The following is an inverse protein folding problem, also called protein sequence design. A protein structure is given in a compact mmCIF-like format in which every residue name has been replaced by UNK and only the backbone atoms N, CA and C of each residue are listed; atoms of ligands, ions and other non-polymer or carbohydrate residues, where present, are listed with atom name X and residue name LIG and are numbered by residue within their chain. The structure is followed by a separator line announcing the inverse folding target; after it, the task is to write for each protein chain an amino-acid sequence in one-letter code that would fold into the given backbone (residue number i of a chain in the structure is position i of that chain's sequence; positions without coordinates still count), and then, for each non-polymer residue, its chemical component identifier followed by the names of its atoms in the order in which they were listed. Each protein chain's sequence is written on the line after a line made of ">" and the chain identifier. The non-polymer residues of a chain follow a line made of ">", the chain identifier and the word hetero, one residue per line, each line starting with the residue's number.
data_IF_624480732462
#
_entry.id   IF_624480732462
#
_cell.length_a   1.000
_cell.length_b   1.000
_cell.length_c   1.000
_cell.angle_alpha   90.00
_cell.angle_beta   90.00
_cell.angle_gamma   90.00
#
_symmetry.space_group_name_H-M   'P 1'
#
loop_
_entity.id
_entity.type
_entity.pdbx_description
1 polymer ?
#
# COMPACT_ATOMS: atom_id res chain seq x y z
N UNK A 1 6.18 -4.04 14.13
CA UNK A 1 7.30 -3.45 12.57
C UNK A 1 6.79 -4.84 12.30
N UNK A 2 6.24 -4.27 10.69
CA UNK A 2 5.61 -4.82 9.87
C UNK A 2 6.40 -4.26 8.43
N UNK A 3 8.08 -4.89 8.75
CA UNK A 3 8.76 -5.18 7.58
C UNK A 3 8.17 -6.42 6.26
N UNK A 4 8.05 -7.46 7.18
CA UNK A 4 7.07 -8.12 5.94
C UNK A 4 5.82 -8.02 5.36
N UNK A 5 4.83 -7.01 5.82
CA UNK A 5 3.85 -6.51 5.09
C UNK A 5 4.16 -5.49 4.11
N UNK A 6 5.65 -4.40 4.33
CA UNK A 6 5.64 -3.59 3.61
C UNK A 6 6.53 -4.28 2.44
N UNK A 7 6.99 -5.41 2.41
CA UNK A 7 7.74 -6.17 1.54
C UNK A 7 6.65 -6.87 0.36
N UNK A 8 5.68 -7.15 1.02
CA UNK A 8 4.51 -7.92 0.18
C UNK A 8 4.08 -6.40 -0.16
N UNK A 9 3.52 -5.27 0.42
CA UNK A 9 3.14 -4.15 -0.43
C UNK A 9 4.17 -3.50 -1.81
N UNK A 10 5.24 -4.05 -1.48
CA UNK A 10 6.35 -3.27 -2.24
C UNK A 10 6.34 -4.40 -3.32
N UNK A 11 6.46 -5.26 -3.30
CA UNK A 11 6.24 -6.41 -4.21
C UNK A 11 4.53 -6.31 -5.44
N UNK A 12 3.82 -6.05 -4.68
CA UNK A 12 2.46 -6.03 -5.56
C UNK A 12 2.12 -4.74 -6.36
N UNK A 13 3.09 -3.67 -5.97
CA UNK A 13 3.42 -2.90 -6.50
C UNK A 13 4.18 -2.64 -7.88
N UNK A 14 5.54 -4.05 -7.39
CA UNK A 14 6.28 -3.85 -8.49
C UNK A 14 5.66 -4.68 -9.68
N UNK A 15 4.59 -5.71 -9.47
CA UNK A 15 3.78 -6.66 -10.30
C UNK A 15 3.17 -5.90 -10.94
N UNK A 16 2.36 -4.50 -10.45
CA UNK A 16 1.12 -4.28 -11.12
C UNK A 16 1.11 -2.37 -11.15
N UNK A 17 2.52 -1.76 -10.97
CA UNK A 17 2.96 -0.63 -11.64
C UNK A 17 1.75 0.26 -10.67
N UNK A 18 0.62 0.05 -10.43
CA UNK A 18 -0.79 0.80 -9.69
C UNK A 18 -1.70 -0.17 -9.52
N UNK A 19 -2.37 0.01 -8.22
CA UNK A 19 -3.14 -0.99 -7.43
C UNK A 19 -3.74 0.12 -6.45
N UNK A 20 -5.23 -0.28 -6.28
CA UNK A 20 -5.88 0.83 -5.36
C UNK A 20 -5.63 0.14 -3.81
N UNK A 21 -6.32 0.85 -3.14
CA UNK A 21 -5.96 0.38 -1.24
C UNK A 21 -7.14 -0.74 -1.22
N UNK A 22 -8.38 -0.72 -2.15
CA UNK A 22 -8.78 -2.21 -2.09
C UNK A 22 -8.68 -3.54 -2.88
N UNK A 23 -8.45 -3.05 -4.12
CA UNK A 23 -7.78 -4.35 -4.70
C UNK A 23 -6.35 -4.35 -4.06
N UNK A 24 -5.27 -3.98 -3.00
CA UNK A 24 -4.43 -4.69 -2.38
C UNK A 24 -4.60 -5.00 -1.06
N UNK A 25 -5.53 -4.61 -0.15
CA UNK A 25 -6.18 -4.98 0.68
C UNK A 25 -7.10 -6.72 -0.03
N UNK A 26 -7.37 -6.96 -0.97
CA UNK A 26 -7.95 -8.31 -1.39
C UNK A 26 -7.31 -9.55 -1.97
N UNK A 27 -5.96 -8.27 -2.71
CA UNK A 27 -4.96 -9.15 -2.83
C UNK A 27 -4.36 -10.09 -1.40
N UNK A 28 -3.57 -8.90 -0.61
CA UNK A 28 -2.83 -9.45 0.65
C UNK A 28 -3.87 -9.66 1.73
N UNK A 29 -5.56 -9.86 2.06
CA UNK A 29 -6.03 -10.62 2.57
C UNK A 29 -6.79 -9.25 3.35
N UNK A 30 -8.13 -10.31 3.79
CA UNK A 30 -8.69 -9.09 4.51
C UNK A 30 -8.50 -8.87 6.65
N UNK A 31 -7.15 -9.78 6.57
CA UNK A 31 -6.81 -10.17 7.93
C UNK A 31 -5.61 -8.76 8.55
N UNK A 32 -5.05 -8.14 6.49
CA UNK A 32 -4.43 -6.84 6.76
C UNK A 32 -5.01 -5.75 7.00
N UNK A 33 -6.37 -5.75 6.61
CA UNK A 33 -7.48 -4.37 6.28
C UNK A 33 -7.83 -3.30 7.42
N UNK A 34 -7.07 -3.83 8.47
CA UNK A 34 -6.75 -2.99 9.87
C UNK A 34 -5.56 -2.36 9.36
N UNK A 35 -4.34 -2.97 9.39
CA UNK A 35 -2.98 -2.27 9.62
C UNK A 35 -2.58 -1.55 7.71
N UNK A 36 -3.40 -2.12 6.98
CA UNK A 36 -2.87 -1.28 5.88
C UNK A 36 -2.69 0.10 5.87
N UNK A 37 -4.12 0.63 6.02
CA UNK A 37 -3.99 2.36 5.96
C UNK A 37 -2.63 2.70 6.67
N UNK A 38 -2.61 2.32 7.96
CA UNK A 38 -1.57 3.03 9.01
C UNK A 38 0.14 2.77 8.48
N UNK A 39 0.28 1.67 7.72
CA UNK A 39 1.31 1.06 7.32
C UNK A 39 1.56 1.90 5.97
N UNK A 40 0.33 2.14 5.22
CA UNK A 40 0.86 2.56 3.95
C UNK A 40 0.96 4.04 3.91
N UNK A 41 0.12 4.52 5.07
CA UNK A 41 0.72 6.65 5.59
C UNK A 41 2.03 6.20 5.88
N UNK A 42 2.83 5.12 6.34
CA UNK A 42 4.15 5.57 6.65
C UNK A 42 5.31 5.05 6.17
N UNK A 43 4.72 4.29 4.71
CA UNK A 43 5.87 3.80 3.36
C UNK A 43 5.76 5.36 2.93
N UNK A 44 4.68 6.24 2.54
CA UNK A 44 4.96 7.43 2.15
C UNK A 44 5.37 8.56 2.88
N UNK A 45 5.67 7.93 4.15
CA UNK A 45 6.12 9.44 5.08
C UNK A 45 7.74 8.59 4.83
N UNK A 46 8.07 7.33 4.12
CA UNK A 46 9.18 7.20 4.14
C UNK A 46 9.99 7.38 3.01
N UNK A 47 8.68 7.90 1.99
CA UNK A 47 9.20 7.59 0.06
C UNK A 47 8.97 6.49 -0.19
N UNK A 48 8.38 5.60 0.44
CA UNK A 48 8.26 3.89 0.07
C UNK A 48 7.06 4.14 -1.46
N UNK A 49 6.35 4.36 -1.03
CA UNK A 49 5.03 4.76 -1.55
C UNK A 49 4.28 6.41 -2.35
N UNK A 50 3.48 6.27 -3.49
CA UNK A 50 2.94 7.30 -3.47
C UNK A 50 1.64 7.38 -3.63
N UNK A 51 1.05 8.55 -3.18
CA UNK A 51 -0.58 8.49 -3.52
C UNK A 51 -1.03 9.92 -3.35
N UNK A 52 -2.14 10.13 -3.83
CA UNK A 52 -3.04 11.67 -3.28
C UNK A 52 -3.40 11.54 -1.97
N UNK A 53 -3.45 12.27 -0.77
CA UNK A 53 -4.34 12.26 0.08
C UNK A 53 -5.36 12.92 -0.43
N UNK A 54 -6.48 12.84 0.32
CA UNK A 54 -6.60 11.65 1.79
C UNK A 54 -6.33 10.24 1.22
N UNK A 55 -6.26 9.37 2.35
CA UNK A 55 -5.91 8.27 1.67
C UNK A 55 -7.73 7.56 1.70
N UNK A 56 -8.10 7.03 0.93
CA UNK A 56 -9.18 6.07 0.63
C UNK A 56 -9.34 4.71 0.08
N UNK A 57 -10.44 3.99 0.32
CA UNK A 57 -10.26 2.81 -0.59
C UNK A 57 -9.81 2.96 -1.91
N UNK A 58 -10.24 3.95 -2.51
CA UNK A 58 -9.96 3.88 -4.31
C UNK A 58 -8.60 4.93 -4.18
N UNK A 59 -7.98 5.03 -2.85
CA UNK A 59 -6.58 5.73 -3.30
C UNK A 59 -5.88 5.07 -4.28
N UNK A 60 -4.71 5.41 -5.47
CA UNK A 60 -4.54 4.70 -6.82
C UNK A 60 -2.64 4.91 -5.79
N UNK A 61 -2.19 2.99 -5.32
CA UNK A 61 -1.01 3.63 -4.57
C UNK A 61 -0.04 2.93 -5.90
N UNK A 62 0.95 3.56 -5.83
CA UNK A 62 2.41 3.50 -6.83
C UNK A 62 3.71 3.73 -6.33
N UNK A 63 4.61 2.93 -6.50
CA UNK A 63 6.25 3.00 -6.40
C UNK A 63 6.57 4.56 -6.88
N UNK A 64 7.46 4.87 -5.97
CA UNK A 64 8.42 6.40 -6.70
C UNK A 64 9.33 6.17 -7.86
N UNK A 65 9.06 7.06 -8.23
CA UNK A 65 10.64 7.24 -9.52
C UNK A 65 11.88 7.49 -9.05
#
# INVERSE_FOLDING_TARGET
>A
MNEPTQELIVSELRRRVRVSMAELTQVLGLQFASILPHEIQRMKASGLVVYDEPLGPYSVLSLPR
#
